data_IF_879547596221
#
_entry.id   IF_879547596221
#
_cell.length_a   1.000
_cell.length_b   1.000
_cell.length_c   1.000
_cell.angle_alpha   90.00
_cell.angle_beta   90.00
_cell.angle_gamma   90.00
#
_symmetry.space_group_name_H-M   'P 1'
#
loop_
_entity.id
_entity.type
_entity.pdbx_description
1 polymer ?
#
# COMPACT_ATOMS: atom_id res chain seq x y z
N UNK A 1 18.89 -19.09 -18.51
CA UNK A 1 17.82 -18.60 -17.57
C UNK A 1 19.10 -17.59 -16.32
N UNK A 2 19.07 -16.35 -16.55
CA UNK A 2 19.98 -14.97 -15.78
C UNK A 2 19.76 -15.68 -14.18
N UNK A 3 20.53 -16.07 -13.61
CA UNK A 3 20.75 -15.59 -12.30
C UNK A 3 20.30 -14.45 -11.69
N UNK A 4 19.54 -14.08 -10.73
CA UNK A 4 19.35 -12.91 -10.01
C UNK A 4 19.84 -13.19 -8.85
N UNK A 5 21.10 -12.24 -8.61
CA UNK A 5 21.81 -12.18 -7.77
C UNK A 5 21.32 -11.36 -6.16
N UNK A 6 20.24 -10.33 -6.28
CA UNK A 6 19.19 -9.97 -5.52
C UNK A 6 18.09 -9.91 -6.03
N UNK A 7 16.64 -10.11 -5.32
CA UNK A 7 15.81 -9.44 -5.95
C UNK A 7 15.63 -8.17 -5.28
N UNK A 8 14.69 -7.33 -6.69
CA UNK A 8 14.00 -5.70 -6.44
C UNK A 8 12.87 -5.72 -4.90
N UNK A 9 13.30 -5.10 -4.37
CA UNK A 9 11.36 -4.38 -4.05
C UNK A 9 11.23 -3.27 -4.53
N UNK A 10 9.93 -3.63 -5.01
CA UNK A 10 9.09 -2.36 -5.70
C UNK A 10 8.27 -1.67 -4.77
N UNK A 11 8.20 -0.25 -4.71
CA UNK A 11 7.15 -0.11 -3.84
C UNK A 11 5.89 1.08 -4.25
N UNK A 12 4.96 0.96 -3.78
CA UNK A 12 3.70 2.01 -4.33
C UNK A 12 4.36 3.19 -3.79
N UNK A 13 3.94 4.13 -4.82
CA UNK A 13 3.82 5.68 -4.42
C UNK A 13 2.81 6.43 -5.18
N UNK A 14 2.14 6.97 -4.42
CA UNK A 14 0.94 8.08 -4.65
C UNK A 14 1.70 9.28 -5.14
N UNK A 15 2.61 9.92 -3.78
CA UNK A 15 2.95 11.57 -3.92
C UNK A 15 4.27 11.21 -2.97
N UNK A 16 4.81 12.28 -2.76
CA UNK A 16 6.09 12.41 -2.23
C UNK A 16 6.28 11.98 -1.16
N UNK A 17 5.17 11.56 -0.46
CA UNK A 17 4.90 11.54 1.04
C UNK A 17 5.10 10.06 1.46
N UNK A 18 4.82 9.10 0.54
CA UNK A 18 4.87 7.59 0.20
C UNK A 18 5.98 7.45 -0.35
N UNK A 19 6.54 8.13 -1.55
CA UNK A 19 8.06 8.12 -1.88
C UNK A 19 9.27 8.06 -0.86
N UNK A 20 9.22 8.95 0.54
CA UNK A 20 10.09 9.88 1.70
C UNK A 20 9.66 8.14 2.34
N UNK A 21 8.27 7.60 2.86
CA UNK A 21 8.21 6.43 3.38
C UNK A 21 8.58 5.35 3.14
N UNK A 22 8.59 4.90 1.38
CA UNK A 22 9.48 4.08 0.66
C UNK A 22 11.04 3.69 1.04
N UNK A 23 11.43 4.57 0.48
CA UNK A 23 12.93 5.12 0.18
C UNK A 23 13.91 4.61 0.94
N UNK A 24 13.86 4.29 2.90
CA UNK A 24 14.64 3.63 3.28
C UNK A 24 14.59 2.30 3.25
N UNK A 25 13.95 1.30 2.39
CA UNK A 25 13.58 0.04 2.23
C UNK A 25 13.32 -0.20 1.44
N UNK A 26 12.90 0.59 -0.21
CA UNK A 26 12.67 0.28 -1.49
C UNK A 26 13.93 -0.22 -2.27
N UNK A 27 14.24 -0.82 -2.90
CA UNK A 27 15.34 -0.67 -4.13
C UNK A 27 14.78 -0.10 -5.74
N UNK A 28 13.35 -0.23 -5.76
CA UNK A 28 12.60 0.96 -6.88
C UNK A 28 10.97 1.52 -6.03
N UNK A 29 10.58 2.41 -7.04
CA UNK A 29 9.02 2.59 -6.74
C UNK A 29 8.28 2.52 -7.96
N UNK A 30 6.98 2.70 -8.11
CA UNK A 30 5.98 2.92 -9.44
C UNK A 30 5.43 3.99 -8.51
N UNK A 31 4.84 4.87 -9.77
CA UNK A 31 3.91 5.62 -9.42
C UNK A 31 2.87 5.86 -10.96
N UNK A 32 2.30 6.74 -10.58
CA UNK A 32 1.13 6.86 -11.82
C UNK A 32 1.01 8.31 -11.89
N UNK A 33 0.74 9.10 -12.72
CA UNK A 33 0.62 10.69 -13.32
C UNK A 33 -1.49 11.04 -12.88
N UNK A 34 -1.74 12.28 -13.26
CA UNK A 34 -3.29 12.27 -13.30
C UNK A 34 -4.20 11.87 -14.72
N UNK A 35 -3.08 10.93 -15.42
CA UNK A 35 -3.85 10.03 -16.48
C UNK A 35 -3.41 8.96 -16.63
N UNK A 36 -3.94 8.18 -17.75
CA UNK A 36 -3.59 6.99 -18.66
C UNK A 36 -3.35 5.52 -17.65
N UNK A 37 -3.63 5.96 -16.27
CA UNK A 37 -2.98 4.91 -15.51
C UNK A 37 -4.03 4.18 -14.39
N UNK A 38 -4.17 3.00 -14.04
CA UNK A 38 -5.27 2.42 -13.16
C UNK A 38 -5.28 2.73 -11.77
N UNK A 39 -4.85 3.85 -11.36
CA UNK A 39 -4.65 4.38 -10.08
C UNK A 39 -5.20 6.23 -10.15
N UNK A 40 -5.94 6.76 -11.19
CA UNK A 40 -5.86 7.90 -11.47
C UNK A 40 -6.69 8.72 -10.22
N UNK A 41 -7.26 7.86 -9.95
CA UNK A 41 -7.48 8.25 -8.26
C UNK A 41 -6.95 8.83 -7.09
N UNK A 42 -5.48 8.71 -7.86
CA UNK A 42 -4.72 8.79 -6.29
C UNK A 42 -4.47 10.11 -6.10
N UNK A 43 -3.54 10.40 -5.14
CA UNK A 43 -3.09 11.89 -5.03
C UNK A 43 -1.68 11.71 -5.57
N UNK A 44 -1.59 11.61 -6.69
CA UNK A 44 -0.66 11.73 -7.99
C UNK A 44 0.25 12.01 -7.88
N UNK A 45 1.55 11.98 -8.57
CA UNK A 45 2.46 12.97 -9.28
C UNK A 45 1.94 13.90 -10.23
N UNK A 46 2.50 15.18 -10.32
CA UNK A 46 2.59 16.05 -11.61
C UNK A 46 3.58 15.48 -12.51
N UNK A 47 3.39 15.32 -13.75
CA UNK A 47 4.18 15.51 -14.96
C UNK A 47 5.21 16.08 -15.23
N UNK A 48 5.43 17.86 -14.51
CA UNK A 48 6.57 18.49 -14.15
C UNK A 48 7.57 17.97 -13.10
N UNK A 49 7.25 16.90 -12.55
CA UNK A 49 7.90 16.25 -10.77
C UNK A 49 8.65 15.55 -11.67
N UNK A 50 8.67 14.88 -12.97
CA UNK A 50 9.33 13.64 -12.74
C UNK A 50 10.41 13.43 -13.07
N UNK A 51 11.23 14.78 -13.58
CA UNK A 51 13.16 14.97 -13.67
C UNK A 51 13.35 14.84 -11.66
N UNK A 52 12.71 15.33 -10.56
CA UNK A 52 12.59 15.64 -9.39
C UNK A 52 12.70 14.34 -9.34
N UNK A 53 11.45 13.26 -9.22
CA UNK A 53 11.47 12.20 -9.12
C UNK A 53 12.59 11.51 -9.35
N UNK A 54 13.02 11.59 -10.77
CA UNK A 54 14.34 10.65 -11.43
C UNK A 54 15.57 10.48 -10.20
N UNK A 55 15.86 12.07 -10.10
CA UNK A 55 16.95 12.44 -9.15
C UNK A 55 16.95 11.89 -7.92
N UNK A 56 15.99 12.45 -7.27
CA UNK A 56 15.72 11.85 -5.70
C UNK A 56 16.04 10.02 -5.74
N UNK A 57 15.28 9.56 -6.46
CA UNK A 57 15.48 7.83 -6.83
C UNK A 57 17.19 8.07 -6.95
N UNK A 58 17.79 8.08 -8.05
CA UNK A 58 18.30 7.80 -7.92
C UNK A 58 19.97 8.02 -7.26
N UNK A 59 20.07 9.27 -6.68
CA UNK A 59 20.07 9.57 -5.84
C UNK A 59 21.03 8.98 -4.61
N UNK A 60 19.98 8.33 -4.15
CA UNK A 60 19.90 7.10 -3.89
C UNK A 60 19.33 5.46 -4.13
N UNK A 61 20.01 5.30 -4.95
CA UNK A 61 20.00 3.90 -5.56
C UNK A 61 18.80 3.51 -5.97
N UNK A 62 17.96 3.88 -5.55
CA UNK A 62 16.26 3.37 -6.68
C UNK A 62 16.13 4.10 -7.63
N UNK A 63 15.41 3.09 -8.35
CA UNK A 63 14.78 3.60 -9.76
C UNK A 63 13.64 3.54 -9.41
N UNK A 64 13.02 4.59 -10.64
CA UNK A 64 11.70 4.76 -10.81
C UNK A 64 11.11 4.56 -12.21
N UNK A 65 9.87 3.71 -11.52
CA UNK A 65 8.72 3.47 -12.73
C UNK A 65 7.62 4.09 -13.06
N UNK A 66 7.46 4.77 -13.95
CA UNK A 66 6.30 5.31 -14.07
C UNK A 66 5.21 4.55 -15.07
N UNK A 67 3.53 4.48 -13.87
CA UNK A 67 2.75 3.88 -14.89
C UNK A 67 1.91 4.49 -16.10
N UNK A 68 2.16 3.78 -17.27
CA UNK A 68 1.09 4.26 -18.08
C UNK A 68 -0.02 3.08 -18.81
N UNK A 69 -0.50 2.17 -17.81
CA UNK A 69 -1.50 0.81 -17.77
C UNK A 69 -2.91 0.83 -17.46
N UNK A 70 -3.15 1.98 -17.91
CA UNK A 70 -4.83 1.88 -18.45
C UNK A 70 -4.96 1.71 -20.18
N UNK A 71 -6.62 1.33 -20.55
CA UNK A 71 -6.84 1.06 -21.74
C UNK A 71 -6.65 2.52 -22.73
N UNK A 72 -6.00 2.92 -23.35
CA UNK A 72 -5.76 4.25 -24.25
C UNK A 72 -6.90 3.94 -25.85
N UNK A 73 -7.44 5.08 -25.94
CA UNK A 73 -8.07 5.57 -26.77
C UNK A 73 -7.45 6.12 -27.62
N UNK A 74 -8.18 6.47 -29.50
CA UNK A 74 -7.31 7.10 -30.64
C UNK A 74 -7.58 8.50 -29.99
N UNK A 75 -8.06 9.31 -29.00
CA UNK A 75 -8.08 10.69 -28.89
C UNK A 75 -7.35 10.89 -27.55
N UNK A 76 -6.29 10.10 -27.25
CA UNK A 76 -5.38 9.78 -26.07
C UNK A 76 -4.19 9.88 -26.91
N UNK A 77 -3.81 9.51 -27.83
CA UNK A 77 -2.73 8.84 -28.34
C UNK A 77 -1.43 10.17 -28.35
N UNK A 78 -2.17 11.35 -29.02
CA UNK A 78 -0.74 12.16 -28.70
C UNK A 78 -0.67 12.59 -26.77
N UNK A 79 -1.64 12.47 -26.27
CA UNK A 79 -1.26 12.51 -24.88
C UNK A 79 0.01 11.35 -24.35
N UNK A 80 -0.42 9.97 -24.96
CA UNK A 80 0.70 8.66 -24.60
C UNK A 80 1.68 9.06 -25.00
N UNK A 81 1.91 9.87 -26.28
CA UNK A 81 2.88 10.31 -26.56
C UNK A 81 4.17 11.07 -26.13
N UNK A 82 3.15 11.87 -25.50
CA UNK A 82 4.09 13.34 -24.42
C UNK A 82 4.17 12.99 -23.01
N UNK A 83 3.42 11.72 -22.59
CA UNK A 83 4.17 10.84 -21.37
C UNK A 83 5.19 10.22 -21.37
N UNK A 84 5.48 9.50 -22.83
CA UNK A 84 6.69 8.92 -23.13
C UNK A 84 8.22 9.34 -23.67
N UNK A 85 7.64 10.61 -24.47
CA UNK A 85 8.51 11.83 -24.19
C UNK A 85 9.12 12.23 -22.93
N UNK A 86 8.01 12.90 -22.41
CA UNK A 86 8.65 13.10 -21.09
C UNK A 86 9.07 12.17 -19.83
N UNK A 87 8.90 11.26 -19.59
CA UNK A 87 9.34 9.67 -19.10
C UNK A 87 10.88 9.47 -19.32
N UNK A 88 10.84 9.96 -20.74
CA UNK A 88 12.24 9.93 -21.44
C UNK A 88 13.38 10.78 -20.76
N UNK A 89 12.65 12.01 -21.24
CA UNK A 89 13.42 13.05 -20.95
C UNK A 89 13.51 13.32 -19.46
N UNK A 90 13.21 12.66 -18.92
CA UNK A 90 13.27 12.47 -17.16
C UNK A 90 14.56 11.69 -16.85
N UNK A 91 14.92 10.97 -17.83
CA UNK A 91 15.16 9.64 -17.46
C UNK A 91 15.13 8.72 -16.00
N UNK A 92 13.76 8.47 -16.52
CA UNK A 92 12.58 7.77 -16.03
C UNK A 92 13.17 5.63 -16.41
N UNK A 93 13.57 5.28 -15.71
CA UNK A 93 14.23 3.74 -15.38
C UNK A 93 13.53 2.79 -16.35
N UNK A 94 11.82 3.01 -16.35
CA UNK A 94 11.17 2.26 -17.21
C UNK A 94 10.02 2.66 -16.98
N UNK A 95 8.66 2.85 -18.09
CA UNK A 95 7.56 2.81 -18.03
C UNK A 95 6.54 1.23 -17.63
N UNK A 96 6.05 1.40 -16.54
CA UNK A 96 4.64 0.31 -16.84
C UNK A 96 3.48 0.01 -17.43
N UNK A 97 3.64 -0.48 -18.91
CA UNK A 97 2.43 -0.20 -19.40
C UNK A 97 1.76 -2.13 -19.81
N UNK A 98 0.37 -1.63 -20.85
CA UNK A 98 -0.10 -2.23 -20.94
C UNK A 98 -0.77 -2.77 -22.68
N UNK A 99 -1.67 -1.33 -22.78
CA UNK A 99 -2.17 -1.26 -24.60
C UNK A 99 -0.64 -1.71 -25.39
N UNK A 100 -1.27 -1.83 -26.56
CA UNK A 100 -0.33 -2.19 -27.50
C UNK A 100 0.01 -0.92 -27.94
N UNK A 101 -0.59 0.52 -28.10
CA UNK A 101 0.02 1.74 -28.44
C UNK A 101 0.91 2.05 -27.47
N UNK A 102 0.67 1.58 -26.43
CA UNK A 102 1.67 1.99 -25.14
C UNK A 102 2.72 1.71 -25.44
N UNK A 103 2.79 0.61 -25.92
CA UNK A 103 3.72 -0.75 -26.67
C UNK A 103 4.86 -0.36 -27.19
N UNK A 104 4.23 0.31 -28.56
CA UNK A 104 4.62 1.17 -29.32
C UNK A 104 5.35 2.22 -29.80
N UNK A 105 4.44 2.95 -28.79
CA UNK A 105 5.04 4.12 -28.65
C UNK A 105 6.09 4.69 -27.51
N UNK A 106 6.69 3.28 -26.34
CA UNK A 106 7.61 3.30 -25.79
C UNK A 106 8.96 2.81 -26.61
N UNK A 107 8.37 1.88 -27.74
CA UNK A 107 9.44 1.50 -28.83
C UNK A 107 9.63 2.69 -29.76
N UNK A 108 9.09 3.48 -30.31
CA UNK A 108 9.17 4.43 -30.85
C UNK A 108 10.15 5.75 -30.34
N UNK A 109 9.81 5.77 -28.56
CA UNK A 109 10.59 7.04 -27.86
C UNK A 109 11.84 6.42 -27.67
N UNK A 110 12.01 5.09 -27.84
CA UNK A 110 12.96 4.76 -26.86
C UNK A 110 13.44 4.52 -25.63
N UNK A 111 11.88 4.26 -25.02
CA UNK A 111 11.72 4.21 -23.82
C UNK A 111 11.46 2.50 -23.32
N UNK A 112 12.42 2.17 -22.32
CA UNK A 112 12.26 0.92 -21.63
C UNK A 112 10.98 0.82 -21.04
N UNK A 113 10.46 -0.65 -21.24
CA UNK A 113 8.96 -0.85 -20.66
C UNK A 113 8.62 -2.23 -20.08
N UNK A 114 8.61 -1.96 -19.05
CA UNK A 114 7.96 -3.65 -18.48
C UNK A 114 6.23 -3.53 -18.48
N UNK A 115 5.91 -4.97 -18.85
CA UNK A 115 4.56 -5.12 -18.96
C UNK A 115 3.78 -5.33 -17.71
N UNK A 116 2.46 -4.87 -17.45
CA UNK A 116 1.29 -4.49 -16.63
C UNK A 116 0.73 -6.36 -16.23
N UNK A 117 0.77 -6.35 -15.33
CA UNK A 117 -0.62 -7.36 -15.16
C UNK A 117 -1.98 -7.52 -15.48
N UNK A 118 -2.16 -6.34 -16.13
CA UNK A 118 -3.50 -6.16 -17.05
C UNK A 118 -3.67 -6.91 -18.52
N UNK A 119 -1.76 -7.21 -19.03
CA UNK A 119 -1.53 -8.02 -20.13
C UNK A 119 -1.82 -9.69 -19.82
N UNK A 120 -2.32 -10.12 -18.70
CA UNK A 120 -2.66 -11.60 -18.43
C UNK A 120 -1.88 -12.56 -18.47
N UNK A 121 -0.52 -12.20 -18.28
CA UNK A 121 0.52 -13.11 -18.65
C UNK A 121 0.80 -14.15 -17.84
N UNK A 122 -0.17 -15.22 -18.48
CA UNK A 122 -0.17 -16.15 -17.79
C UNK A 122 0.28 -17.45 -18.31
N UNK A 123 0.75 -17.34 -19.06
CA UNK A 123 1.43 -18.78 -19.63
C UNK A 123 3.16 -18.28 -20.60
N UNK A 124 4.08 -19.34 -20.51
CA UNK A 124 5.25 -19.17 -21.05
C UNK A 124 5.07 -18.36 -22.52
N UNK A 125 3.77 -18.93 -23.43
CA UNK A 125 3.86 -17.87 -24.82
C UNK A 125 3.51 -16.96 -24.77
N UNK A 126 2.45 -16.53 -23.89
CA UNK A 126 2.19 -15.07 -23.46
C UNK A 126 3.47 -14.34 -23.34
N UNK A 127 4.09 -14.60 -22.62
CA UNK A 127 5.35 -14.12 -21.93
C UNK A 127 6.76 -13.84 -22.82
N UNK A 128 7.00 -14.88 -23.45
CA UNK A 128 7.74 -14.63 -24.87
C UNK A 128 7.52 -14.41 -25.74
N UNK A 129 5.90 -13.79 -25.97
CA UNK A 129 5.66 -12.51 -26.85
C UNK A 129 6.06 -11.66 -26.82
N UNK A 130 6.02 -10.79 -25.64
CA UNK A 130 6.19 -9.81 -25.15
C UNK A 130 7.43 -9.37 -24.66
N UNK A 131 8.26 -10.76 -24.62
CA UNK A 131 10.12 -10.25 -24.44
C UNK A 131 10.61 -10.45 -25.58
N UNK A 132 9.79 -10.65 -26.85
CA UNK A 132 9.79 -10.72 -28.23
C UNK A 132 9.68 -9.36 -28.78
N UNK A 133 8.96 -8.46 -28.27
CA UNK A 133 9.02 -7.02 -28.46
C UNK A 133 9.37 -6.01 -27.55
N UNK A 134 10.23 -6.51 -26.80
CA UNK A 134 11.10 -6.10 -26.09
C UNK A 134 10.92 -5.44 -24.97
N UNK A 135 9.71 -6.15 -23.93
CA UNK A 135 10.02 -6.11 -22.47
C UNK A 135 10.84 -6.07 -22.06
N UNK A 136 11.06 -5.30 -21.18
CA UNK A 136 12.57 -5.55 -19.70
C UNK A 136 11.90 -6.67 -18.85
N UNK A 137 10.70 -6.38 -18.22
CA UNK A 137 10.39 -7.02 -17.10
C UNK A 137 8.39 -7.82 -17.66
N UNK A 138 8.33 -8.65 -17.35
CA UNK A 138 7.01 -9.07 -17.17
C UNK A 138 6.36 -9.26 -15.73
N UNK A 139 5.43 -8.10 -15.46
CA UNK A 139 4.62 -8.68 -14.39
C UNK A 139 3.47 -9.63 -14.60
N UNK A 140 3.56 -10.79 -14.08
CA UNK A 140 2.80 -11.92 -14.28
C UNK A 140 1.49 -11.80 -13.62
N UNK A 141 0.31 -12.43 -13.85
CA UNK A 141 -0.77 -12.48 -13.35
C UNK A 141 -1.21 -12.80 -12.37
N UNK A 142 -1.77 -12.17 -11.21
CA UNK A 142 -1.96 -12.91 -10.05
C UNK A 142 -2.74 -13.83 -9.65
N UNK A 143 -3.21 -14.43 -10.54
CA UNK A 143 -4.11 -16.23 -10.85
C UNK A 143 -2.85 -17.57 -10.98
N UNK A 144 -1.87 -17.32 -10.98
CA UNK A 144 -0.91 -18.54 -10.85
C UNK A 144 -0.22 -18.63 -10.21
N UNK A 145 -0.11 -20.11 -9.96
CA UNK A 145 0.13 -20.87 -9.07
C UNK A 145 2.69 -20.53 -8.84
N UNK A 146 2.88 -21.08 -7.82
CA UNK A 146 4.09 -20.53 -7.80
C UNK A 146 4.91 -21.46 -8.67
N UNK A 147 4.51 -23.08 -9.04
CA UNK A 147 5.15 -23.52 -10.23
C UNK A 147 4.84 -22.91 -11.81
N UNK A 148 3.84 -22.43 -11.57
CA UNK A 148 3.63 -21.98 -13.07
C UNK A 148 4.20 -20.70 -13.02
N UNK A 149 4.84 -19.96 -12.65
CA UNK A 149 5.45 -18.90 -12.02
C UNK A 149 7.16 -19.35 -12.38
N UNK A 150 7.51 -19.78 -11.69
CA UNK A 150 8.66 -21.29 -12.17
C UNK A 150 9.14 -22.02 -13.42
N UNK A 151 7.68 -22.19 -14.24
CA UNK A 151 7.62 -22.85 -15.58
C UNK A 151 8.23 -21.22 -16.20
N UNK A 152 7.28 -20.46 -16.24
CA UNK A 152 7.34 -19.13 -16.83
C UNK A 152 8.78 -18.82 -16.69
N UNK A 153 9.41 -18.52 -15.61
CA UNK A 153 10.76 -17.72 -15.37
C UNK A 153 11.90 -18.66 -16.03
N UNK A 154 11.71 -20.05 -16.04
CA UNK A 154 12.87 -20.94 -16.26
C UNK A 154 12.92 -20.33 -18.15
N UNK A 155 11.42 -20.26 -18.98
CA UNK A 155 11.48 -20.54 -19.93
C UNK A 155 11.97 -18.67 -20.49
N UNK A 156 11.96 -17.72 -20.09
CA UNK A 156 12.89 -16.41 -20.22
C UNK A 156 14.21 -16.61 -20.75
N UNK A 157 14.58 -15.65 -21.61
CA UNK A 157 16.11 -15.43 -22.00
C UNK A 157 16.50 -13.92 -20.99
N UNK A 158 16.18 -13.19 -21.31
CA UNK A 158 16.21 -11.91 -21.12
C UNK A 158 15.43 -11.07 -20.61
N UNK A 159 13.91 -10.92 -20.28
CA UNK A 159 13.21 -10.68 -19.68
C UNK A 159 12.79 -10.74 -17.95
N UNK A 160 12.87 -9.54 -16.98
CA UNK A 160 12.65 -10.34 -15.86
C UNK A 160 11.63 -10.41 -15.12
N UNK A 161 11.28 -11.36 -14.25
CA UNK A 161 10.13 -11.67 -14.07
C UNK A 161 9.49 -10.68 -12.57
N UNK A 162 8.93 -10.32 -12.54
CA UNK A 162 7.72 -9.75 -11.53
C UNK A 162 6.58 -10.03 -11.05
N UNK A 163 6.60 -10.00 -9.60
CA UNK A 163 5.09 -10.66 -8.67
C UNK A 163 4.77 -9.44 -7.85
N UNK A 164 3.14 -9.60 -7.51
CA UNK A 164 3.07 -9.26 -6.54
C UNK A 164 2.66 -10.22 -5.40
N UNK A 165 3.51 -9.59 -4.10
CA UNK A 165 3.73 -9.98 -3.10
C UNK A 165 3.08 -9.79 -2.17
N UNK A 166 2.29 -8.58 -1.95
CA UNK A 166 1.51 -8.34 -1.02
C UNK A 166 0.36 -7.13 -1.70
N UNK A 167 -0.16 -7.14 -0.77
CA UNK A 167 -1.76 -6.29 -0.80
C UNK A 167 -2.99 -6.11 -1.41
N UNK A 168 -3.71 -5.71 -1.83
CA UNK A 168 -5.37 -5.92 -2.21
C UNK A 168 -5.59 -6.79 -3.38
N UNK A 169 -6.61 -8.11 -3.32
CA UNK A 169 -6.84 -8.77 -4.51
C UNK A 169 -7.68 -8.34 -5.33
N UNK A 170 -8.13 -8.97 -6.29
CA UNK A 170 -9.11 -8.64 -7.10
C UNK A 170 -10.28 -10.00 -7.31
N UNK A 171 -11.25 -10.13 -6.83
CA UNK A 171 -12.47 -11.36 -7.65
C UNK A 171 -12.14 -11.34 -8.88
N UNK A 172 -11.61 -10.00 -9.63
CA UNK A 172 -11.58 -10.37 -11.34
C UNK A 172 -10.34 -11.04 -11.66
N UNK A 173 -10.00 -11.17 -12.61
CA UNK A 173 -8.96 -11.75 -13.00
C UNK A 173 -8.19 -10.88 -13.88
N UNK A 174 -7.23 -10.46 -12.96
CA UNK A 174 -5.81 -9.93 -13.38
C UNK A 174 -6.15 -8.26 -13.74
N UNK A 175 -7.16 -7.76 -12.93
CA UNK A 175 -7.90 -6.45 -13.62
C UNK A 175 -8.58 -6.14 -14.65
N UNK A 176 -9.16 -7.27 -15.04
CA UNK A 176 -10.42 -6.88 -16.07
C UNK A 176 -11.89 -6.96 -15.63
N UNK A 177 -12.11 -6.10 -15.21
CA UNK A 177 -13.56 -6.14 -14.32
C UNK A 177 -14.12 -4.88 -14.51
N UNK A 178 -15.37 -5.22 -15.31
CA UNK A 178 -16.78 -4.28 -15.93
C UNK A 178 -17.79 -4.10 -14.23
N UNK A 179 -17.18 -4.88 -13.24
CA UNK A 179 -18.31 -4.55 -12.49
C UNK A 179 -18.67 -3.07 -11.53
N UNK A 180 -17.60 -2.00 -11.53
CA UNK A 180 -17.53 -1.16 -11.30
C UNK A 180 -18.33 0.00 -12.42
N UNK A 181 -18.50 -0.29 -13.62
CA UNK A 181 -18.82 0.70 -14.42
C UNK A 181 -20.11 0.36 -14.61
N UNK A 182 -20.65 -1.00 -14.52
CA UNK A 182 -22.12 -1.51 -14.19
C UNK A 182 -22.68 -1.46 -13.43
N UNK A 183 -22.36 -1.46 -12.07
CA UNK A 183 -22.57 -0.88 -10.73
C UNK A 183 -23.31 1.00 -10.61
N UNK A 184 -22.30 0.86 -11.82
CA UNK A 184 -22.36 3.00 -11.12
C UNK A 184 -22.84 3.42 -12.72
N UNK A 185 -23.59 2.77 -13.54
CA UNK A 185 -24.06 2.86 -14.72
C UNK A 185 -23.29 4.03 -15.78
N UNK A 186 -22.08 3.76 -15.55
CA UNK A 186 -21.70 4.65 -16.27
C UNK A 186 -20.03 4.34 -16.93
N UNK A 187 -18.99 4.63 -17.65
CA UNK A 187 -17.80 4.09 -18.38
C UNK A 187 -16.49 5.06 -17.46
N UNK A 188 -17.32 6.00 -17.11
CA UNK A 188 -16.21 6.99 -16.38
C UNK A 188 -16.19 6.35 -14.95
N UNK A 189 -16.76 5.01 -14.90
CA UNK A 189 -16.54 4.49 -12.94
C UNK A 189 -15.46 3.24 -13.79
N UNK A 190 -14.92 2.93 -14.66
CA UNK A 190 -14.30 1.70 -15.15
C UNK A 190 -13.05 1.53 -14.37
N UNK A 191 -13.11 0.29 -13.88
CA UNK A 191 -11.87 -0.39 -13.09
C UNK A 191 -10.66 -0.48 -14.43
N UNK A 192 -10.71 -0.55 -15.50
CA UNK A 192 -9.36 -0.79 -16.22
C UNK A 192 -9.42 0.75 -17.03
N UNK A 193 -9.88 1.96 -16.26
CA UNK A 193 -9.49 3.19 -17.05
C UNK A 193 -9.04 3.95 -15.32
N UNK A 194 -8.64 3.24 -14.38
CA UNK A 194 -8.43 3.82 -12.95
C UNK A 194 -9.61 4.43 -12.35
N UNK A 195 -10.68 4.46 -12.02
CA UNK A 195 -11.60 4.64 -11.56
C UNK A 195 -12.51 4.46 -11.02
N UNK A 196 -11.99 2.75 -10.61
CA UNK A 196 -12.99 2.19 -9.85
C UNK A 196 -13.61 2.48 -8.46
N UNK A 197 -14.89 2.30 -8.76
CA UNK A 197 -15.51 2.62 -7.32
C UNK A 197 -15.76 1.18 -6.54
N UNK A 198 -14.88 0.70 -6.64
CA UNK A 198 -14.37 -0.76 -5.39
C UNK A 198 -16.16 -1.31 -5.42
N UNK A 199 -17.55 -1.71 -5.96
CA UNK A 199 -18.08 -2.32 -5.50
C UNK A 199 -18.03 -3.48 -5.13
N UNK A 200 -17.00 -4.42 -5.54
CA UNK A 200 -16.32 -5.76 -4.82
C UNK A 200 -16.62 -5.87 -3.68
N UNK A 201 -15.96 -4.59 -3.12
CA UNK A 201 -15.65 -4.04 -1.17
C UNK A 201 -16.83 -3.59 -0.57
N UNK A 202 -18.00 -3.88 -0.73
CA UNK A 202 -19.15 -3.47 -0.60
C UNK A 202 -19.89 -4.71 0.11
N UNK A 203 -20.83 -4.10 0.83
CA UNK A 203 -21.73 -5.53 1.29
C UNK A 203 -23.03 -5.87 0.60
N UNK A 204 -23.62 -6.91 -0.18
CA UNK A 204 -24.28 -7.26 -1.08
C UNK A 204 -25.22 -8.18 -0.15
N UNK A 205 -26.69 -7.70 -1.06
CA UNK A 205 -27.55 -8.94 -0.87
C UNK A 205 -27.98 -9.91 -2.13
N UNK A 206 -27.84 -10.96 -1.86
CA UNK A 206 -28.17 -12.19 -3.00
C UNK A 206 -29.64 -12.29 -3.37
N UNK A 207 -30.28 -12.03 -3.90
CA UNK A 207 -31.78 -12.29 -4.22
C UNK A 207 -32.02 -12.80 -5.65
N UNK A 208 -32.43 -14.03 -6.08
CA UNK A 208 -32.78 -14.90 -6.86
C UNK A 208 -34.46 -14.21 -7.42
N UNK A 209 -34.64 -15.23 -8.71
CA UNK A 209 -35.75 -14.23 -9.02
C UNK A 209 -36.73 -14.28 -8.75
N UNK A 210 -37.03 -15.27 -7.92
CA UNK A 210 -38.29 -15.47 -7.17
C UNK A 210 -38.48 -14.70 -5.68
N UNK A 211 -37.19 -13.85 -5.41
CA UNK A 211 -37.09 -12.82 -4.18
C UNK A 211 -36.64 -13.61 -3.26
N UNK A 212 -36.44 -14.95 -3.19
CA UNK A 212 -35.52 -15.84 -2.10
C UNK A 212 -34.10 -15.01 -2.04
N UNK A 213 -33.86 -14.82 -0.81
CA UNK A 213 -32.46 -14.03 -0.30
C UNK A 213 -31.89 -15.16 0.22
N UNK A 214 -30.80 -15.31 -0.71
CA UNK A 214 -29.49 -16.15 -0.47
C UNK A 214 -28.89 -15.74 0.75
N UNK A 215 -29.20 -16.21 1.72
CA UNK A 215 -27.93 -16.07 2.84
C UNK A 215 -26.29 -16.73 2.74
N UNK A 216 -25.38 -16.07 2.72
CA UNK A 216 -24.98 -16.82 2.19
C UNK A 216 -23.74 -16.58 3.85
N UNK A 217 -22.54 -17.18 3.97
CA UNK A 217 -21.79 -17.22 5.39
C UNK A 217 -20.97 -16.08 5.32
N UNK A 218 -21.83 -14.71 5.16
CA UNK A 218 -21.29 -13.26 5.34
C UNK A 218 -22.14 -11.98 4.67
N UNK A 219 -21.39 -10.85 4.39
CA UNK A 219 -22.26 -9.73 4.23
C UNK A 219 -21.04 -9.31 2.64
N UNK A 220 -20.13 -9.79 2.62
CA UNK A 220 -19.09 -9.67 1.69
C UNK A 220 -18.26 -10.57 0.78
N UNK A 221 -18.99 -11.39 -0.34
CA UNK A 221 -18.56 -12.80 -0.37
C UNK A 221 -17.45 -11.97 -2.12
N UNK A 222 -17.68 -10.95 -1.82
CA UNK A 222 -17.18 -10.06 -3.54
C UNK A 222 -15.42 -9.91 -2.90
N UNK A 223 -15.25 -9.35 -1.34
CA UNK A 223 -13.78 -8.62 -0.72
C UNK A 223 -13.03 -9.85 -0.49
N UNK A 224 -11.98 -10.10 -1.29
CA UNK A 224 -11.05 -11.18 -1.30
C UNK A 224 -10.10 -10.58 -0.03
N UNK A 225 -9.48 -11.47 0.76
CA UNK A 225 -8.50 -11.21 1.39
C UNK A 225 -7.16 -10.50 0.82
N UNK A 226 -6.31 -9.82 1.68
CA UNK A 226 -5.14 -9.37 0.89
C UNK A 226 -3.89 -9.82 0.82
N UNK A 227 -3.21 -10.24 -0.53
CA UNK A 227 -1.88 -11.29 -0.64
C UNK A 227 -0.97 -10.57 0.36
N UNK A 228 -0.45 -11.80 0.99
CA UNK A 228 0.97 -11.90 2.07
C UNK A 228 1.41 -13.22 1.61
N UNK A 229 2.79 -12.77 1.17
CA UNK A 229 3.83 -13.91 0.68
C UNK A 229 5.21 -13.66 1.62
N UNK A 230 5.33 -13.04 2.74
CA UNK A 230 6.23 -12.81 3.59
C UNK A 230 6.82 -13.96 4.33
N UNK A 231 5.73 -14.97 4.56
CA UNK A 231 6.41 -16.23 5.03
C UNK A 231 7.17 -16.98 4.18
N UNK A 232 6.96 -16.59 3.14
CA UNK A 232 7.01 -17.14 1.13
C UNK A 232 8.31 -16.74 0.82
N UNK A 233 9.30 -15.76 1.41
CA UNK A 233 9.92 -14.73 0.67
C UNK A 233 10.80 -15.35 0.02
N UNK A 234 11.51 -16.71 0.98
CA UNK A 234 12.85 -17.96 0.28
C UNK A 234 12.42 -18.52 -0.67
N UNK A 235 10.88 -18.76 -0.95
CA UNK A 235 10.78 -20.34 -2.10
C UNK A 235 10.38 -19.03 -3.24
N UNK A 236 9.79 -18.02 -3.04
CA UNK A 236 10.00 -16.75 -4.22
C UNK A 236 11.14 -16.35 -4.80
N UNK A 237 12.59 -16.43 -4.00
CA UNK A 237 14.15 -15.92 -4.51
C UNK A 237 14.72 -17.25 -5.26
N UNK A 238 13.68 -18.64 -4.63
CA UNK A 238 14.51 -19.54 -5.21
C UNK A 238 14.04 -20.23 -6.71
N UNK A 239 12.77 -19.39 -6.92
CA UNK A 239 12.10 -19.60 -8.47
C UNK A 239 12.70 -18.79 -9.31
N UNK A 240 13.90 -17.62 -8.61
CA UNK A 240 14.45 -16.66 -9.61
C UNK A 240 13.83 -15.55 -9.90
N UNK A 241 13.06 -15.17 -9.06
CA UNK A 241 12.10 -13.99 -9.74
C UNK A 241 12.65 -12.69 -9.39
N UNK A 242 12.67 -11.36 -10.28
CA UNK A 242 13.91 -10.53 -10.33
C UNK A 242 13.03 -9.38 -9.21
N UNK A 243 11.92 -9.50 -9.45
CA UNK A 243 11.29 -8.52 -8.47
C UNK A 243 10.32 -8.66 -7.44
N UNK A 244 10.08 -7.96 -6.47
CA UNK A 244 8.55 -8.36 -5.41
C UNK A 244 8.35 -7.02 -5.48
N UNK A 245 6.89 -6.94 -6.06
CA UNK A 245 5.77 -6.08 -6.11
C UNK A 245 5.01 -5.58 -4.60
N UNK A 246 4.55 -4.55 -3.95
CA UNK A 246 3.66 -4.32 -3.52
C UNK A 246 2.63 -3.54 -4.13
N UNK A 247 1.03 -4.17 -3.85
CA UNK A 247 0.42 -2.93 -4.56
C UNK A 247 -0.44 -2.24 -3.47
N UNK A 248 -0.75 -1.31 -3.07
CA UNK A 248 -0.74 -0.37 -2.13
C UNK A 248 -0.72 1.27 -2.62
N UNK A 249 -0.88 1.71 -4.07
CA UNK A 249 -0.92 3.16 -4.24
C UNK A 249 -1.43 3.95 -4.13
N UNK A 250 -3.06 3.33 -3.50
CA UNK A 250 -3.73 4.27 -2.82
C UNK A 250 -3.98 4.47 -1.43
N UNK A 251 -3.08 3.52 -1.21
CA UNK A 251 -2.50 3.74 0.67
C UNK A 251 -1.96 5.06 1.22
N UNK A 252 -2.04 4.69 2.33
CA UNK A 252 -1.40 6.07 3.08
C UNK A 252 -0.14 5.99 2.90
N UNK A 253 1.00 6.61 3.14
CA UNK A 253 2.44 6.71 3.62
C UNK A 253 2.88 5.69 5.06
N UNK A 254 2.29 5.37 6.11
CA UNK A 254 2.42 4.75 6.64
C UNK A 254 2.34 3.07 6.45
N UNK A 255 1.11 2.63 5.70
CA UNK A 255 1.47 1.96 5.50
C UNK A 255 2.45 1.25 4.13
N UNK A 256 2.85 1.97 3.02
CA UNK A 256 3.92 2.13 2.23
C UNK A 256 5.09 1.61 2.93
N UNK A 257 5.43 2.53 3.83
CA UNK A 257 6.75 2.35 5.42
C UNK A 257 6.77 1.23 5.83
N UNK A 258 5.51 0.82 6.45
CA UNK A 258 5.26 -0.37 7.17
C UNK A 258 5.83 -1.86 6.13
N UNK A 259 4.92 -2.16 5.61
CA UNK A 259 5.03 -2.88 4.34
C UNK A 259 6.43 -3.08 3.79
N UNK A 260 6.47 -2.01 2.90
CA UNK A 260 7.76 -2.28 2.48
C UNK A 260 9.25 -2.84 3.63
N UNK A 261 9.58 -2.23 4.48
CA UNK A 261 10.41 -2.35 5.70
C UNK A 261 10.31 -3.70 5.71
N UNK A 262 9.05 -4.59 6.25
CA UNK A 262 8.86 -6.15 6.26
C UNK A 262 9.46 -6.18 5.55
N UNK A 263 9.01 -6.32 4.12
CA UNK A 263 9.48 -7.18 2.87
C UNK A 263 11.18 -6.82 2.80
N UNK A 264 11.85 -6.03 3.08
CA UNK A 264 12.85 -5.53 2.50
C UNK A 264 13.83 -6.11 4.18
N UNK A 265 13.60 -6.49 5.37
CA UNK A 265 14.13 -6.71 6.02
C UNK A 265 13.79 -8.51 6.33
N UNK A 266 12.93 -9.44 5.68
CA UNK A 266 12.32 -10.07 5.19
C UNK A 266 13.48 -10.75 4.07
N UNK A 267 13.47 -10.58 3.03
CA UNK A 267 14.16 -10.28 1.59
C UNK A 267 15.94 -10.18 2.53
N UNK A 268 16.77 -9.36 3.32
CA UNK A 268 17.86 -8.82 3.69
C UNK A 268 18.24 -10.10 4.40
N UNK A 269 17.19 -10.70 5.65
CA UNK A 269 17.41 -11.88 6.56
C UNK A 269 17.15 -13.45 5.83
N UNK A 270 16.68 -13.49 4.55
CA UNK A 270 16.96 -14.52 4.08
C UNK A 270 18.65 -14.53 3.58
N UNK A 271 19.06 -13.72 2.91
CA UNK A 271 20.29 -13.08 2.25
C UNK A 271 21.31 -13.99 3.09
N UNK A 272 21.34 -13.30 4.19
CA UNK A 272 22.03 -13.38 5.45
C UNK A 272 21.74 -14.44 6.45
N UNK A 273 21.14 -15.51 6.03
CA UNK A 273 20.59 -16.88 6.50
C UNK A 273 20.04 -16.99 7.98
N UNK A 274 19.65 -15.52 8.47
CA UNK A 274 18.72 -15.30 9.70
C UNK A 274 17.38 -14.85 9.39
N UNK A 275 16.44 -15.83 8.41
CA UNK A 275 15.06 -15.93 8.33
C UNK A 275 14.85 -17.05 9.28
N UNK A 276 13.80 -16.55 10.23
CA UNK A 276 13.08 -17.31 11.21
C UNK A 276 11.62 -17.39 11.32
N UNK A 277 11.13 -18.30 11.73
CA UNK A 277 9.49 -17.89 12.08
C UNK A 277 8.99 -17.54 13.33
N UNK A 278 10.38 -16.45 14.24
CA UNK A 278 9.81 -15.50 15.13
C UNK A 278 9.70 -14.19 14.25
N UNK A 279 10.47 -13.95 13.30
CA UNK A 279 10.87 -12.90 12.37
C UNK A 279 9.25 -12.75 11.68
N UNK A 280 8.91 -14.05 10.84
CA UNK A 280 8.10 -14.02 10.12
C UNK A 280 6.35 -13.51 11.16
N UNK A 281 6.78 -13.93 12.39
CA UNK A 281 6.07 -13.33 13.07
C UNK A 281 5.46 -12.16 13.32
N UNK A 282 6.75 -11.45 13.93
CA UNK A 282 6.90 -10.09 14.13
C UNK A 282 6.48 -9.07 12.62
N UNK A 283 6.52 -9.78 11.64
CA UNK A 283 6.12 -8.83 10.43
C UNK A 283 4.60 -8.83 10.29
N UNK A 284 4.07 -10.14 10.31
CA UNK A 284 2.91 -10.63 10.33
C UNK A 284 2.11 -9.36 10.96
N UNK A 285 2.87 -9.06 12.36
CA UNK A 285 2.13 -8.65 13.60
C UNK A 285 2.10 -7.06 12.89
N UNK A 286 3.64 -6.40 12.72
CA UNK A 286 3.33 -5.34 12.11
C UNK A 286 2.74 -4.52 11.06
N UNK A 287 2.63 -5.28 10.13
CA UNK A 287 1.27 -5.09 8.94
C UNK A 287 0.32 -5.95 9.17
N UNK A 288 -0.12 -6.00 10.20
CA UNK A 288 -1.41 -6.72 11.08
C UNK A 288 -2.42 -5.69 11.58
N UNK A 289 -1.29 -4.02 11.90
CA UNK A 289 -1.34 -2.67 12.45
C UNK A 289 -2.08 -1.81 11.23
N UNK A 290 -0.87 -2.24 10.27
CA UNK A 290 -2.01 -1.18 8.87
C UNK A 290 -3.04 -1.87 8.74
N UNK A 291 -3.98 -1.14 7.44
CA UNK A 291 -4.67 -1.33 6.64
C UNK A 291 -4.55 -2.78 6.23
N UNK A 292 -5.53 -3.71 6.45
CA UNK A 292 -5.53 -4.99 5.54
C UNK A 292 -6.63 -5.65 5.88
N UNK A 293 -7.10 -6.76 4.95
CA UNK A 293 -8.86 -7.35 4.93
C UNK A 293 -8.33 -8.97 5.53
N UNK A 294 -7.55 -8.70 6.42
CA UNK A 294 -6.58 -10.52 6.82
C UNK A 294 -5.67 -10.41 5.49
N UNK A 295 -5.10 -11.90 5.80
CA UNK A 295 -4.17 -12.23 5.12
C UNK A 295 -4.30 -13.71 4.20
N UNK A 296 -4.00 -13.49 2.89
CA UNK A 296 -4.28 -14.93 2.10
C UNK A 296 -2.68 -15.09 1.23
N UNK A 297 -2.33 -16.31 0.64
CA UNK A 297 -1.62 -16.41 -0.33
C UNK A 297 -2.18 -16.28 -1.98
N UNK A 298 -3.36 -16.18 -2.14
CA UNK A 298 -3.79 -16.17 -3.30
C UNK A 298 -3.91 -17.45 -3.96
N UNK A 299 -3.10 -17.23 -5.34
CA UNK A 299 -3.41 -18.44 -6.09
C UNK A 299 -1.97 -18.75 -6.35
N UNK A 300 -0.81 -18.93 -5.34
CA UNK A 300 0.42 -19.64 -4.97
C UNK A 300 0.42 -20.31 -4.71
N UNK A 301 -0.01 -21.54 -3.77
CA UNK A 301 -0.73 -22.42 -3.47
C UNK A 301 -1.73 -23.22 -3.49
N UNK A 302 -2.70 -23.12 -4.27
CA UNK A 302 -3.49 -23.54 -4.37
C UNK A 302 -4.72 -22.45 -5.23
N UNK A 303 -5.68 -22.59 -5.56
CA UNK A 303 -7.19 -21.93 -5.45
C UNK A 303 -7.48 -21.58 -4.36
N UNK A 304 -7.54 -19.64 -4.14
CA UNK A 304 -8.57 -19.20 -3.29
C UNK A 304 -10.27 -20.09 -2.88
N UNK A 305 -10.63 -20.01 -1.81
CA UNK A 305 -11.48 -20.62 -1.46
C UNK A 305 -12.18 -19.47 -0.72
N UNK A 306 -13.01 -19.93 0.39
CA UNK A 306 -13.95 -18.99 1.00
C UNK A 306 -13.19 -18.59 1.97
N UNK A 307 -12.39 -19.43 2.61
CA UNK A 307 -11.36 -18.62 3.70
C UNK A 307 -10.41 -17.51 3.37
N UNK A 308 -10.36 -17.73 1.94
CA UNK A 308 -9.59 -16.53 1.61
C UNK A 308 -10.13 -15.07 1.31
N UNK A 309 -12.10 -15.15 1.87
CA UNK A 309 -12.61 -14.22 1.41
C UNK A 309 -13.31 -13.20 2.91
N UNK A 310 -12.77 -11.87 3.62
CA UNK A 310 -13.51 -10.98 4.36
C UNK A 310 -14.89 -10.71 4.01
N UNK A 311 -15.66 -12.02 5.08
CA UNK A 311 -17.34 -11.66 5.07
C UNK A 311 -17.66 -11.03 5.62
N UNK A 312 -17.36 -9.65 6.74
CA UNK A 312 -17.90 -9.67 8.07
C UNK A 312 -17.50 -7.69 7.90
N UNK A 313 -16.32 -7.64 8.10
CA UNK A 313 -15.29 -6.10 8.47
C UNK A 313 -15.52 -5.82 7.05
N UNK A 314 -16.75 -4.63 6.79
CA UNK A 314 -16.35 -3.62 5.78
C UNK A 314 -14.80 -2.50 6.00
N UNK A 315 -13.96 -2.63 4.79
CA UNK A 315 -12.72 -1.92 5.24
C UNK A 315 -11.59 -2.69 5.74
N UNK A 316 -11.20 -2.16 6.96
CA UNK A 316 -9.82 -2.72 7.68
C UNK A 316 -10.40 -3.42 8.40
N UNK A 317 -9.30 -4.67 8.79
CA UNK A 317 -9.44 -5.40 10.17
C UNK A 317 -8.62 -4.92 10.99
N UNK A 318 -8.06 -4.12 11.09
CA UNK A 318 -7.11 -3.20 11.69
C UNK A 318 -7.56 -2.60 12.77
N UNK A 319 -6.96 -2.56 13.82
CA UNK A 319 -7.71 -1.54 14.62
C UNK A 319 -7.20 -0.31 15.65
N UNK A 320 -6.12 -0.57 14.31
CA UNK A 320 -5.04 0.79 14.77
C UNK A 320 -5.60 1.87 13.44
N UNK A 321 -5.13 2.94 14.19
CA UNK A 321 -4.95 4.30 13.48
C UNK A 321 -4.60 5.50 13.68
N UNK A 322 -4.20 5.93 12.54
CA UNK A 322 -3.78 7.69 12.67
C UNK A 322 -4.90 8.34 13.32
N UNK A 323 -4.35 9.17 14.46
CA UNK A 323 -5.18 10.44 15.04
C UNK A 323 -5.08 11.31 15.01
N UNK A 324 -5.72 12.56 14.14
CA UNK A 324 -4.85 13.95 13.84
C UNK A 324 -5.06 14.32 14.84
N UNK A 325 -4.33 15.09 15.75
CA UNK A 325 -4.10 15.39 17.08
C UNK A 325 -3.51 17.15 16.87
N UNK A 326 -3.35 17.95 15.95
CA UNK A 326 -2.84 19.46 15.85
C UNK A 326 -2.32 19.10 14.13
N UNK A 327 -1.55 20.95 14.82
CA UNK A 327 -0.83 20.96 13.07
C UNK A 327 0.54 21.52 13.54
N UNK A 328 1.72 21.82 12.57
CA UNK A 328 2.31 22.80 13.08
C UNK A 328 2.00 23.95 12.91
N UNK A 329 2.64 24.95 13.90
CA UNK A 329 2.59 26.68 14.21
C UNK A 329 3.95 26.92 13.39
N UNK A 330 4.50 26.51 13.27
CA UNK A 330 6.22 26.94 13.52
C UNK A 330 7.59 25.90 13.47
N UNK A 331 8.45 26.34 13.19
CA UNK A 331 9.71 25.64 12.89
C UNK A 331 10.81 26.18 13.70
N UNK A 332 11.48 26.54 14.93
CA UNK A 332 12.38 26.49 15.20
C UNK A 332 13.53 26.08 14.98
N UNK A 333 14.38 26.49 13.82
CA UNK A 333 15.82 26.01 13.26
C UNK A 333 16.86 25.76 14.06
N UNK A 334 16.77 26.91 15.10
CA UNK A 334 18.12 26.61 16.07
C UNK A 334 18.30 26.02 17.03
N UNK A 335 16.92 25.19 17.26
CA UNK A 335 16.45 23.93 18.40
C UNK A 335 16.19 22.94 18.02
N UNK A 336 15.89 22.80 16.83
CA UNK A 336 15.21 21.78 16.10
C UNK A 336 13.70 21.58 16.23
N UNK A 337 13.03 22.39 16.95
CA UNK A 337 11.83 22.15 17.34
C UNK A 337 10.44 22.88 17.19
N UNK A 338 9.86 21.69 16.44
CA UNK A 338 8.44 22.15 15.84
C UNK A 338 7.37 22.65 16.96
N UNK A 339 6.90 24.24 16.51
CA UNK A 339 5.78 24.43 17.74
C UNK A 339 4.34 24.12 17.30
N UNK A 340 3.97 22.71 17.72
CA UNK A 340 2.39 22.46 17.46
C UNK A 340 1.64 22.90 18.09
N UNK A 341 0.32 23.47 17.53
CA UNK A 341 -1.17 23.63 17.93
C UNK A 341 -1.67 22.60 18.36
N UNK A 342 -2.02 21.54 19.38
CA UNK A 342 -2.89 20.58 19.59
C UNK A 342 -4.14 20.89 19.67
N UNK A 343 -5.25 20.81 19.04
CA UNK A 343 -6.74 20.77 18.69
C UNK A 343 -7.43 19.32 18.86
N UNK A 344 -7.05 18.50 19.50
CA UNK A 344 -7.66 17.06 20.06
C UNK A 344 -6.44 15.95 20.87
N UNK A 345 -7.13 15.48 21.84
CA UNK A 345 -6.41 14.52 22.72
C UNK A 345 -5.28 15.10 24.00
N UNK A 346 -4.44 14.36 24.02
CA UNK A 346 -3.12 14.99 24.54
C UNK A 346 -1.88 14.15 24.08
N UNK A 347 -0.64 14.31 24.25
CA UNK A 347 0.78 13.81 23.92
C UNK A 347 1.39 13.26 24.68
N UNK A 348 1.74 11.99 25.51
CA UNK A 348 2.56 11.35 26.45
C UNK A 348 3.90 11.11 25.68
N UNK A 349 5.45 10.97 26.87
CA UNK A 349 6.40 10.16 26.22
C UNK A 349 5.51 8.80 26.12
N UNK A 350 6.93 8.03 25.08
CA UNK A 350 6.25 6.95 24.29
C UNK A 350 5.24 7.33 23.08
N UNK A 351 4.74 8.18 23.31
CA UNK A 351 3.72 8.02 22.19
C UNK A 351 4.68 8.17 20.79
N UNK A 352 3.91 7.43 19.82
CA UNK A 352 4.38 7.62 18.33
C UNK A 352 3.79 8.84 17.52
N UNK A 353 4.54 10.14 17.16
CA UNK A 353 3.34 10.75 16.27
C UNK A 353 4.07 11.17 14.83
N UNK A 354 2.90 11.22 13.91
CA UNK A 354 3.54 11.62 12.65
C UNK A 354 3.22 13.03 12.72
N UNK A 355 4.32 13.23 11.63
CA UNK A 355 4.51 14.44 10.67
C UNK A 355 3.92 14.44 9.40
N UNK A 356 3.08 14.90 8.76
CA UNK A 356 2.97 14.82 7.47
C UNK A 356 2.22 15.77 6.45
N UNK A 357 2.56 16.26 5.51
CA UNK A 357 2.72 17.59 5.21
C UNK A 357 1.49 17.64 4.20
N UNK A 358 0.31 18.79 4.03
CA UNK A 358 -0.54 19.41 3.50
C UNK A 358 -0.16 19.53 1.74
N UNK A 359 0.73 20.61 2.17
CA UNK A 359 0.89 21.38 1.13
C UNK A 359 2.99 21.11 0.76
N UNK A 360 3.30 20.01 2.16
CA UNK A 360 4.71 20.11 1.95
C UNK A 360 4.91 18.38 1.48
N UNK A 361 6.20 18.23 1.34
CA UNK A 361 6.92 17.02 1.02
C UNK A 361 7.23 16.37 2.26
N UNK A 362 6.61 16.81 3.31
CA UNK A 362 7.38 16.12 4.75
C UNK A 362 6.58 14.86 5.34
N UNK A 363 6.83 14.09 5.71
CA UNK A 363 7.06 12.65 6.15
C UNK A 363 7.83 12.07 6.75
N UNK A 364 7.74 12.26 8.27
CA UNK A 364 8.33 11.25 9.37
C UNK A 364 7.56 10.82 10.33
N UNK A 365 7.73 9.63 11.70
CA UNK A 365 7.29 9.58 12.45
C UNK A 365 8.70 9.61 12.97
N UNK A 366 8.14 9.96 14.91
CA UNK A 366 8.98 9.66 16.04
C UNK A 366 8.53 8.98 17.25
N UNK A 367 8.81 8.86 18.46
CA UNK A 367 8.59 9.00 19.82
C UNK A 367 9.26 9.72 20.70
N UNK A 368 8.17 10.32 21.00
CA UNK A 368 8.45 11.32 22.05
C UNK A 368 9.28 10.66 22.79
N UNK A 369 10.24 11.76 23.49
CA UNK A 369 11.32 10.78 24.33
C UNK A 369 11.43 11.66 25.45
N UNK A 370 11.65 11.40 26.65
CA UNK A 370 11.96 12.32 28.11
C UNK A 370 13.19 13.46 27.45
N UNK A 371 12.74 15.05 27.71
CA UNK A 371 13.74 15.80 27.43
C UNK A 371 12.65 16.55 26.27
N UNK A 372 12.47 16.18 25.02
CA UNK A 372 11.41 16.24 23.83
C UNK A 372 10.27 17.33 23.71
N UNK A 373 9.93 17.54 24.96
CA UNK A 373 8.16 18.05 25.10
C UNK A 373 8.37 19.14 26.28
N UNK A 374 7.89 20.10 25.48
CA UNK A 374 8.08 21.66 26.60
C UNK A 374 6.74 22.61 26.20
N UNK A 375 6.28 23.00 27.41
CA UNK A 375 4.94 23.63 27.14
C UNK A 375 5.73 25.06 28.22
N UNK A 376 5.51 25.95 27.59
CA UNK A 376 6.17 27.11 28.17
C UNK A 376 7.53 27.29 28.83
N UNK A 377 8.05 26.69 28.08
CA UNK A 377 9.96 26.43 27.85
C UNK A 377 10.01 25.41 29.21
N UNK A 378 8.61 24.94 29.77
CA UNK A 378 9.24 24.00 30.52
C UNK A 378 9.18 22.92 30.35
N UNK A 379 9.82 21.30 30.49
CA UNK A 379 9.69 20.22 29.85
C UNK A 379 8.51 19.40 30.54
N UNK A 380 7.74 18.74 30.12
CA UNK A 380 6.67 18.10 30.65
C UNK A 380 6.68 16.63 29.97
N UNK A 381 6.33 15.61 30.91
CA UNK A 381 5.92 14.52 30.52
C UNK A 381 4.70 13.68 29.62
N UNK A 382 4.05 14.87 29.92
CA UNK A 382 2.20 14.67 29.16
C UNK A 382 2.06 16.40 29.09
N UNK A 383 0.98 16.50 28.11
CA UNK A 383 0.31 17.60 27.48
C UNK A 383 -1.08 17.59 28.07
N UNK A 384 -1.66 18.54 28.82
CA UNK A 384 -3.22 18.93 29.10
C UNK A 384 -4.12 18.41 28.26
N UNK A 385 -5.28 17.98 27.91
CA UNK A 385 -6.12 17.80 26.75
C UNK A 385 -6.48 18.78 25.82
N UNK A 386 -6.58 18.26 24.83
CA UNK A 386 -6.34 19.65 23.73
C UNK A 386 -8.20 18.93 23.26
N UNK A 387 -8.96 20.27 22.97
CA UNK A 387 -10.06 20.05 21.96
C UNK A 387 -9.84 21.16 20.97
N UNK A 388 -11.56 20.77 20.33
CA UNK A 388 -11.50 22.32 19.26
C UNK A 388 -11.49 23.80 19.77
N UNK A 389 -12.00 23.70 21.25
CA UNK A 389 -12.44 25.46 22.02
C UNK A 389 -11.09 25.07 22.61
N UNK A 390 -10.15 24.30 23.19
CA UNK A 390 -8.84 24.52 24.47
C UNK A 390 -8.19 23.99 23.59
N UNK A 391 -7.19 25.00 22.89
CA UNK A 391 -5.59 24.59 22.19
C UNK A 391 -4.47 24.73 22.98
N UNK A 392 -3.76 23.75 22.81
CA UNK A 392 -2.47 23.34 23.58
C UNK A 392 -1.10 23.67 23.03
N UNK A 393 -0.49 24.90 22.84
CA UNK A 393 0.52 25.19 22.35
C UNK A 393 2.49 24.41 22.64
N UNK A 394 2.33 23.33 22.31
CA UNK A 394 3.60 22.52 22.87
C UNK A 394 4.85 22.85 21.67
N UNK A 395 5.65 22.79 22.30
CA UNK A 395 7.42 22.63 21.41
C UNK A 395 7.51 21.43 21.87
N UNK A 396 7.67 20.50 20.33
CA UNK A 396 8.64 18.97 20.71
C UNK A 396 9.86 19.50 19.79
N UNK A 397 11.33 18.74 19.92
CA UNK A 397 12.45 18.66 19.18
C UNK A 397 11.69 17.33 18.54
N UNK A 398 12.36 17.48 17.31
CA UNK A 398 11.98 16.87 15.93
C UNK A 398 13.63 16.40 15.90
N UNK A 399 13.12 14.91 14.58
CA UNK A 399 14.64 14.09 14.36
C UNK A 399 14.51 15.17 12.83
N UNK A 400 13.44 15.78 12.18
CA UNK A 400 13.55 16.21 10.52
C UNK A 400 13.28 17.77 10.70
N UNK A 401 13.69 18.83 10.12
CA UNK A 401 12.56 19.61 9.66
C UNK A 401 11.40 19.51 8.99
N UNK A 402 10.30 20.53 9.93
CA UNK A 402 8.90 20.81 9.79
C UNK A 402 8.21 21.72 9.15
N UNK A 403 7.03 21.96 8.44
CA UNK A 403 6.98 23.08 7.84
C UNK A 403 5.35 23.50 8.83
N UNK A 404 5.10 24.86 8.33
CA UNK A 404 3.99 25.39 8.88
C UNK A 404 2.77 24.76 8.12
N UNK A 405 2.34 24.37 9.19
CA UNK A 405 0.53 23.31 8.59
C UNK A 405 0.71 21.92 8.54
N UNK A 406 1.98 21.48 8.26
CA UNK A 406 2.30 19.87 8.55
C UNK A 406 1.00 19.52 9.36
N UNK A 407 0.55 17.91 9.46
CA UNK A 407 -0.52 17.51 10.38
C UNK A 407 0.41 16.92 11.42
N UNK A 408 -0.03 16.93 12.36
CA UNK A 408 0.51 16.16 13.43
C UNK A 408 -0.45 15.17 13.83
N UNK A 409 -0.38 13.60 13.55
CA UNK A 409 -1.41 12.34 14.32
C UNK A 409 -0.64 11.81 15.28
N UNK A 410 -1.20 10.95 16.26
CA UNK A 410 -0.72 9.77 16.64
C UNK A 410 -1.35 8.31 15.99
N UNK A 411 -0.13 7.47 16.10
CA UNK A 411 -0.62 5.80 15.63
C UNK A 411 -1.19 4.98 17.23
N UNK A 412 -2.32 4.79 17.21
CA UNK A 412 -3.07 3.87 18.34
C UNK A 412 -4.00 2.94 17.69
N UNK A 413 -4.26 1.75 19.13
CA UNK A 413 -5.06 1.16 18.81
C UNK A 413 -6.31 1.63 19.69
N UNK A 414 -6.11 2.78 20.55
CA UNK A 414 -7.65 3.40 21.12
C UNK A 414 -8.56 4.09 20.37
N UNK A 415 -9.89 4.20 20.60
CA UNK A 415 -11.02 4.77 20.04
C UNK A 415 -10.79 6.35 20.35
N UNK A 416 -11.26 6.84 19.16
CA UNK A 416 -11.38 8.25 18.94
C UNK A 416 -11.90 8.59 20.60
N UNK A 417 -12.99 8.08 20.93
CA UNK A 417 -13.79 8.70 22.06
C UNK A 417 -12.93 8.25 23.57
N UNK A 418 -12.29 6.77 23.89
CA UNK A 418 -11.23 6.78 25.05
C UNK A 418 -9.68 7.25 24.29
N UNK A 419 -9.84 8.02 23.51
CA UNK A 419 -8.02 8.99 23.12
C UNK A 419 -8.81 10.33 23.69
N UNK A 420 -10.06 10.90 23.58
CA UNK A 420 -10.48 12.39 23.90
C UNK A 420 -10.23 11.94 25.61
N UNK A 421 -11.03 10.95 25.90
CA UNK A 421 -11.52 11.44 27.45
C UNK A 421 -10.40 10.83 28.31
N UNK A 422 -9.41 10.21 27.77
CA UNK A 422 -8.41 9.78 28.79
C UNK A 422 -9.10 8.38 29.52
N UNK A 423 -8.05 7.06 29.44
CA UNK A 423 -8.54 5.73 29.77
C UNK A 423 -9.49 6.15 31.28
N UNK A 424 -10.61 6.10 31.46
CA UNK A 424 -11.44 5.72 32.65
C UNK A 424 -11.34 4.14 32.67
N UNK A 425 -10.47 3.81 33.33
CA UNK A 425 -10.39 2.21 33.97
C UNK A 425 -11.60 1.35 33.96
N UNK A 426 -11.45 0.55 32.65
CA UNK A 426 -12.64 -0.72 32.97
C UNK A 426 -11.93 -1.82 33.29
N UNK A 427 -12.08 -1.92 34.60
CA UNK A 427 -12.21 -3.65 34.77
C UNK A 427 -13.97 -3.62 34.57
N UNK A 428 -13.98 -4.36 33.56
CA UNK A 428 -15.56 -4.83 33.33
C UNK A 428 -15.09 -5.58 31.71
N UNK A 429 -14.50 -6.66 32.09
CA UNK A 429 -14.67 -8.07 31.45
C UNK A 429 -14.78 -9.06 31.80
N UNK A 430 -15.27 -9.38 32.89
CA UNK A 430 -15.39 -10.69 33.59
C UNK A 430 -16.97 -10.50 34.32
N UNK A 431 -17.87 -10.85 33.20
CA UNK A 431 -19.13 -11.44 34.11
C UNK A 431 -20.24 -11.66 32.46
N UNK A 432 -19.98 -12.73 31.75
CA UNK A 432 -20.99 -13.41 31.12
C UNK A 432 -20.21 -14.62 30.74
N UNK A 433 -20.44 -15.64 31.69
CA UNK A 433 -19.93 -17.06 31.55
C UNK A 433 -20.89 -17.58 33.23
N UNK A 434 -21.43 -18.44 33.09
CA UNK A 434 -22.59 -18.64 34.22
C UNK A 434 -23.83 -18.39 34.35
N UNK A 435 -24.54 -18.55 33.10
CA UNK A 435 -26.17 -19.19 33.50
C UNK A 435 -26.31 -20.23 32.28
N UNK A 436 -26.27 -21.13 32.86
CA UNK A 436 -27.30 -21.99 32.23
C UNK A 436 -26.15 -23.60 32.27
N UNK A 437 -26.09 -24.10 33.22
CA UNK A 437 -26.64 -25.48 33.21
C UNK A 437 -26.80 -26.41 34.52
N UNK A 438 -27.94 -27.50 35.20
CA UNK A 438 -27.86 -27.67 36.40
C UNK A 438 -29.29 -27.42 37.46
N UNK A 439 -30.55 -27.81 36.63
CA UNK A 439 -31.50 -28.09 37.90
C UNK A 439 -32.22 -29.62 37.16
N UNK A 440 -31.57 -30.35 37.57
CA UNK A 440 -32.34 -32.05 37.96
C UNK A 440 -33.36 -32.06 38.86
N UNK A 441 -34.37 -32.11 39.00
CA UNK A 441 -35.30 -32.94 39.81
C UNK A 441 -36.19 -32.33 41.09
N UNK A 442 -37.22 -31.80 41.00
CA UNK A 442 -38.24 -32.71 41.91
C UNK A 442 -39.86 -32.64 41.36
N UNK A 443 -40.36 -33.90 41.49
CA UNK A 443 -42.15 -33.84 41.15
C UNK A 443 -42.29 -33.79 39.84
#
# INVERSE_FOLDING_TARGET
>A
MRQIDKVELLAPCRNWKSLKAAEPHADAIYFGTHVLNLRQMADNFEMGELPEIAKYCHDRHMKAYLTVNSIVYDNELDVLKGIMESAKAAEMDAVIVHDLASVETARDVGMAFHMSTQANISNTRAARFYEKLGAKRLILARELSLDRIKAITRNMDTADIEVFVHGAMCTAISGRCYLSLECMGTDASSGNRGTCAQPCRRRWRVIDEENNEMLYTGDMFLSSKDLCMIEHVPKLIEVNIASFKIEGRMRDPFYVETVTRCYKEAITSHYEGTFTREKVHGWLADMGKVFNRGFTTGFYFGRPTDVDVEHHVRGSVSHHRQIEIGTVNDYLSKSEAAKIILTNGRLRIGDEIFFIGQGSKTYFHMKIEAGNMRIQGKEVTETPVADAKNHVLVSIKTTQPVKKNDHVSVFTDETYDNFRRGKKGKDRYQRRADTEDGREGCE
#
